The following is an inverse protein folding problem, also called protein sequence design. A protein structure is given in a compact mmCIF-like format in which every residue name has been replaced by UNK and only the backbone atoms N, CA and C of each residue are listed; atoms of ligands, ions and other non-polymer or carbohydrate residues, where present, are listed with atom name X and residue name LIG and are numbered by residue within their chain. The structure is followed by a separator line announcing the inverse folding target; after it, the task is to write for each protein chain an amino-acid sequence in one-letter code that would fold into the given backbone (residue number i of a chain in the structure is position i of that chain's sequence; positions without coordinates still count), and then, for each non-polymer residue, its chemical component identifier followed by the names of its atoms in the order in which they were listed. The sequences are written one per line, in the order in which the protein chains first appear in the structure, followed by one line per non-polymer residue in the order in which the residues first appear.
data_IF_615287195549
#
_entry.id   IF_615287195549
#
_cell.length_a   1.000
_cell.length_b   1.000
_cell.length_c   1.000
_cell.angle_alpha   90.00
_cell.angle_beta   90.00
_cell.angle_gamma   90.00
#
_symmetry.space_group_name_H-M   'P 1'
#
loop_
_entity.id
_entity.type
_entity.pdbx_description
1 polymer ?
#
# COMPACT_ATOMS: atom_id res chain seq x y z
N UNK A 1 -15.49 16.27 2.71
CA UNK A 1 -15.69 15.41 1.29
C UNK A 1 -16.10 16.10 0.35
N UNK A 2 -15.87 16.23 -0.59
CA UNK A 2 -17.05 17.23 -1.44
C UNK A 2 -17.53 15.98 -2.32
N UNK A 3 -17.13 14.87 -2.32
CA UNK A 3 -17.41 13.43 -3.43
C UNK A 3 -18.25 12.66 -2.19
N UNK A 4 -17.77 12.87 -0.96
CA UNK A 4 -18.65 11.40 -0.25
C UNK A 4 -19.80 10.83 -0.80
N UNK A 5 -20.08 9.67 -0.76
CA UNK A 5 -21.04 8.65 -0.77
C UNK A 5 -21.60 8.81 -2.67
N UNK A 6 -20.81 9.19 -3.58
CA UNK A 6 -21.24 9.17 -4.82
C UNK A 6 -20.62 8.08 -5.75
N UNK A 7 -21.91 7.45 -5.00
CA UNK A 7 -21.76 5.82 -5.91
C UNK A 7 -22.26 5.95 -6.94
N UNK A 8 -22.45 6.58 -7.64
CA UNK A 8 -22.56 6.14 -9.13
C UNK A 8 -21.11 7.47 -9.96
N UNK A 9 -20.22 7.77 -9.29
CA UNK A 9 -19.06 8.14 -9.73
C UNK A 9 -18.31 6.84 -10.40
N UNK A 10 -17.54 6.80 -11.55
CA UNK A 10 -17.14 5.55 -12.09
C UNK A 10 -15.65 6.01 -12.33
N UNK A 11 -15.55 7.37 -13.15
CA UNK A 11 -14.42 7.65 -13.07
C UNK A 11 -13.93 9.25 -12.80
N UNK A 12 -13.22 9.48 -12.54
CA UNK A 12 -12.76 10.80 -12.14
C UNK A 12 -11.27 11.62 -12.31
N UNK A 13 -11.31 12.54 -13.19
CA UNK A 13 -9.84 13.28 -13.00
C UNK A 13 -9.52 14.30 -12.02
N UNK A 14 -8.43 13.81 -11.70
CA UNK A 14 -7.88 15.13 -10.21
C UNK A 14 -7.12 16.00 -11.26
N UNK A 15 -7.63 17.22 -11.02
CA UNK A 15 -6.56 18.20 -11.05
C UNK A 15 -5.45 18.34 -10.77
N UNK A 16 -4.22 18.66 -11.78
CA UNK A 16 -3.14 18.43 -11.24
C UNK A 16 -2.53 19.75 -10.56
N UNK A 17 -3.48 20.59 -11.14
CA UNK A 17 -3.12 22.06 -9.54
C UNK A 17 -3.18 21.71 -8.24
N UNK A 18 -3.71 20.44 -8.16
CA UNK A 18 -4.17 19.87 -6.78
C UNK A 18 -2.99 20.22 -6.15
N UNK A 19 -2.37 20.05 -4.64
CA UNK A 19 -1.58 19.62 -3.80
C UNK A 19 -1.82 18.65 -3.52
N UNK A 20 -2.74 18.36 -2.58
CA UNK A 20 -3.11 16.94 -1.61
C UNK A 20 -4.65 16.37 -1.97
N UNK A 21 -4.98 15.63 -1.84
CA UNK A 21 -6.37 15.03 -2.18
C UNK A 21 -6.76 15.17 -0.31
N UNK A 22 -7.55 15.85 -0.06
CA UNK A 22 -8.32 16.03 1.52
C UNK A 22 -9.20 14.99 2.13
N UNK A 23 -8.56 15.09 3.14
CA UNK A 23 -9.88 14.45 4.04
C UNK A 23 -11.22 13.94 3.33
N UNK A 24 -11.57 12.59 3.68
CA UNK A 24 -12.80 12.04 2.91
C UNK A 24 -13.23 12.54 1.77
N UNK A 25 -12.27 12.75 1.07
CA UNK A 25 -13.04 13.23 -0.38
C UNK A 25 -13.73 12.86 -1.54
N UNK A 26 -13.28 11.20 -1.11
CA UNK A 26 -14.10 10.07 -2.12
C UNK A 26 -14.84 8.89 -1.56
N UNK A 27 -14.93 9.40 0.23
CA UNK A 27 -15.24 7.96 1.06
C UNK A 27 -16.74 7.22 0.57
N UNK A 28 -16.84 6.19 0.48
CA UNK A 28 -17.97 5.95 -0.06
C UNK A 28 -18.33 5.44 -1.62
N UNK A 29 -17.37 6.41 -2.76
CA UNK A 29 -17.62 6.01 -4.04
C UNK A 29 -17.30 4.76 -4.17
N UNK A 30 -18.27 4.16 -3.93
CA UNK A 30 -18.34 2.68 -4.09
C UNK A 30 -18.63 2.48 -5.76
N UNK A 31 -18.87 3.36 -6.93
CA UNK A 31 -18.91 3.13 -8.26
C UNK A 31 -17.41 3.20 -8.60
N UNK A 32 -16.57 3.74 -8.04
CA UNK A 32 -15.10 4.12 -8.87
C UNK A 32 -14.36 3.21 -9.17
N UNK A 33 -13.97 3.12 -10.07
CA UNK A 33 -13.19 1.50 -10.67
C UNK A 33 -11.57 1.94 -10.70
N UNK A 34 -11.43 3.07 -10.89
CA UNK A 34 -10.02 3.23 -11.16
C UNK A 34 -9.67 4.71 -11.20
N UNK A 35 -8.40 5.15 -10.66
CA UNK A 35 -7.85 6.52 -10.15
C UNK A 35 -6.74 6.66 -10.71
N UNK A 36 -6.37 7.56 -10.95
CA UNK A 36 -4.72 8.59 -11.45
C UNK A 36 -4.48 9.34 -10.41
N UNK A 37 -3.59 9.58 -9.53
CA UNK A 37 -3.06 10.24 -8.94
C UNK A 37 -1.91 11.12 -9.86
N UNK A 38 -2.66 12.56 -10.24
CA UNK A 38 -1.01 13.40 -11.11
C UNK A 38 0.09 13.19 -10.07
N UNK A 39 0.95 13.47 -10.99
CA UNK A 39 2.66 14.84 -10.63
C UNK A 39 1.91 15.86 -9.24
N UNK A 40 1.96 16.12 -8.99
CA UNK A 40 2.00 17.62 -7.92
C UNK A 40 1.54 17.33 -6.95
N UNK A 41 0.39 15.78 -6.35
CA UNK A 41 -0.18 15.45 -5.40
C UNK A 41 0.76 14.95 -4.27
N UNK A 42 1.20 15.66 -3.41
CA UNK A 42 2.05 15.78 -2.29
C UNK A 42 1.51 14.68 -0.55
N UNK A 43 0.06 14.67 -0.79
CA UNK A 43 -0.34 13.60 0.51
C UNK A 43 -1.95 13.39 0.13
N UNK A 44 -2.50 11.86 -0.12
CA UNK A 44 -3.32 11.69 0.74
C UNK A 44 -4.31 11.16 1.72
N UNK A 45 -5.36 11.68 1.74
CA UNK A 45 -5.75 12.44 3.25
C UNK A 45 -6.07 11.63 3.66
N UNK A 46 -6.75 11.59 5.09
CA UNK A 46 -7.59 10.63 5.66
C UNK A 46 -8.98 10.36 5.50
N UNK A 47 -9.21 8.52 5.24
CA UNK A 47 -9.69 8.32 4.74
C UNK A 47 -10.58 8.83 3.21
N UNK A 48 -9.54 9.33 2.42
CA UNK A 48 -9.77 9.66 0.89
C UNK A 48 -10.50 8.87 0.18
N UNK A 49 -10.01 7.40 0.02
CA UNK A 49 -10.97 6.91 -0.68
C UNK A 49 -10.99 5.46 0.23
N UNK A 50 -12.10 6.02 1.18
CA UNK A 50 -12.64 4.81 2.48
C UNK A 50 -13.51 4.11 1.77
N UNK A 51 -13.74 2.69 1.71
CA UNK A 51 -15.24 2.55 1.34
C UNK A 51 -15.08 2.11 -0.60
N UNK A 52 -14.05 2.72 -1.24
CA UNK A 52 -14.39 2.51 -2.93
C UNK A 52 -14.29 1.02 -3.42
N UNK A 53 -15.47 0.80 -2.97
CA UNK A 53 -15.68 -1.18 -3.29
C UNK A 53 -15.42 -1.60 -4.58
N UNK A 54 -15.36 -0.72 -5.61
CA UNK A 54 -15.27 -1.37 -6.69
C UNK A 54 -14.02 -0.91 -7.17
N UNK A 55 -12.99 -0.05 -6.85
CA UNK A 55 -11.63 0.38 -6.78
C UNK A 55 -10.83 -0.74 -7.26
N UNK A 56 -10.54 -0.67 -8.54
CA UNK A 56 -9.36 -1.99 -8.71
C UNK A 56 -7.72 -1.77 -8.85
N UNK A 57 -7.71 -0.32 -9.00
CA UNK A 57 -6.28 0.02 -9.93
C UNK A 57 -6.37 1.42 -9.13
N UNK A 58 -5.43 1.88 -8.79
CA UNK A 58 -4.46 3.23 -7.99
C UNK A 58 -3.55 3.56 -9.15
N UNK A 59 -3.42 4.76 -9.63
CA UNK A 59 -1.92 4.67 -10.14
C UNK A 59 -1.40 5.83 -9.65
N UNK A 60 0.01 5.79 -8.97
CA UNK A 60 0.47 7.33 -8.54
C UNK A 60 1.66 7.73 -9.42
N UNK A 61 1.69 8.96 -9.92
CA UNK A 61 2.58 9.42 -10.89
C UNK A 61 3.50 10.08 -10.47
N UNK A 62 4.22 9.85 -8.88
CA UNK A 62 5.50 9.59 -8.35
C UNK A 62 5.97 11.11 -7.67
N UNK A 63 5.00 11.97 -7.15
CA UNK A 63 5.18 13.18 -6.18
C UNK A 63 4.62 12.62 -4.83
N UNK A 64 3.60 11.76 -4.16
CA UNK A 64 3.34 11.51 -3.04
C UNK A 64 3.89 11.03 -2.28
N UNK A 65 3.97 11.63 -0.90
CA UNK A 65 5.09 11.54 0.29
C UNK A 65 4.23 10.74 1.33
N UNK A 66 2.88 10.81 1.53
CA UNK A 66 2.10 10.46 2.88
C UNK A 66 0.84 10.17 1.88
N UNK A 67 0.54 9.05 2.55
CA UNK A 67 -1.15 8.15 2.27
C UNK A 67 -1.35 8.38 3.96
N UNK A 68 -2.56 9.03 4.24
CA UNK A 68 -3.05 8.96 5.38
C UNK A 68 -3.84 7.60 6.02
N UNK A 69 -4.33 8.31 7.48
CA UNK A 69 -5.35 6.87 8.32
C UNK A 69 -6.20 6.59 7.11
N UNK A 70 -6.68 4.86 7.07
CA UNK A 70 -7.86 4.65 6.35
C UNK A 70 -7.84 4.83 5.13
N UNK A 71 -7.03 5.61 4.24
CA UNK A 71 -6.61 6.01 3.02
C UNK A 71 -7.30 5.25 1.91
N UNK A 72 -7.11 4.00 2.22
CA UNK A 72 -7.47 3.30 0.85
C UNK A 72 -8.31 1.80 1.26
N UNK A 73 -8.69 1.79 2.97
CA UNK A 73 -9.16 1.02 3.36
C UNK A 73 -10.39 0.58 2.73
N UNK A 74 -10.70 -0.87 2.86
CA UNK A 74 -11.84 -1.41 2.38
C UNK A 74 -12.84 -1.08 0.53
N UNK A 75 -11.27 -1.45 -0.06
CA UNK A 75 -11.09 -0.75 -1.86
C UNK A 75 -11.14 -2.64 -1.83
N UNK A 76 -12.05 -3.28 -1.71
CA UNK A 76 -12.46 -4.51 -1.61
C UNK A 76 -11.87 -5.44 -2.80
N UNK A 77 -11.90 -4.60 -4.21
CA UNK A 77 -11.45 -4.91 -5.42
C UNK A 77 -10.09 -5.01 -5.55
N UNK A 78 -9.32 -4.09 -4.78
CA UNK A 78 -7.83 -3.55 -5.53
C UNK A 78 -7.16 -4.52 -5.35
N UNK A 79 -6.42 -4.86 -6.58
CA UNK A 79 -6.01 -6.23 -6.66
C UNK A 79 -4.21 -6.04 -6.35
N UNK A 80 -3.62 -4.94 -6.73
CA UNK A 80 -2.52 -4.72 -6.46
C UNK A 80 -1.77 -3.36 -5.90
N UNK A 81 -1.12 -3.07 -4.97
CA UNK A 81 -0.83 -1.66 -4.10
C UNK A 81 0.74 -1.58 -4.39
N UNK A 82 1.13 -0.49 -5.43
CA UNK A 82 2.02 -0.01 -6.21
C UNK A 82 2.60 1.69 -5.38
N UNK A 83 3.43 1.30 -4.15
CA UNK A 83 3.79 2.87 -4.01
C UNK A 83 5.12 3.52 -4.89
N UNK A 84 4.92 4.36 -5.35
CA UNK A 84 6.03 5.18 -6.02
C UNK A 84 7.56 5.56 -4.35
N UNK A 85 8.31 5.16 -5.08
CA UNK A 85 9.29 6.27 -4.30
C UNK A 85 9.57 7.26 -3.47
N UNK A 86 8.88 8.15 -4.13
CA UNK A 86 8.13 9.30 -3.41
C UNK A 86 7.43 9.40 -1.57
N UNK A 87 6.64 8.02 -1.85
CA UNK A 87 6.18 7.56 -0.25
C UNK A 87 7.22 7.14 1.12
N UNK A 88 6.96 8.12 1.69
CA UNK A 88 7.74 7.94 3.22
C UNK A 88 7.04 7.62 3.99
N UNK A 89 5.67 7.77 3.70
CA UNK A 89 4.98 7.37 5.16
C UNK A 89 3.26 6.90 4.33
N UNK A 90 2.61 5.63 5.37
CA UNK A 90 1.46 5.12 5.36
C UNK A 90 0.86 5.16 6.70
N UNK A 91 -0.05 5.50 6.85
CA UNK A 91 -0.94 5.81 7.70
C UNK A 91 -1.63 4.60 8.33
N UNK A 92 -1.88 4.98 9.63
CA UNK A 92 -2.61 3.44 10.20
C UNK A 92 -3.67 2.94 9.61
N UNK A 93 -4.11 1.90 9.38
CA UNK A 93 -5.16 0.74 8.65
C UNK A 93 -5.23 1.64 7.07
N UNK A 94 -4.12 1.98 6.45
CA UNK A 94 -3.99 3.05 4.94
C UNK A 94 -4.71 1.83 3.97
N UNK A 95 -4.12 0.85 4.11
CA UNK A 95 -5.03 -0.43 3.32
C UNK A 95 -5.55 -1.80 3.65
N UNK A 96 -6.04 -1.59 4.78
CA UNK A 96 -6.80 -2.73 5.81
C UNK A 96 -8.27 -3.10 5.03
N UNK A 97 -8.28 -4.21 5.12
CA UNK A 97 -9.39 -5.06 4.64
C UNK A 97 -9.67 -4.96 3.03
N UNK A 98 -8.26 -4.73 2.44
CA UNK A 98 -8.55 -5.15 1.15
C UNK A 98 -8.36 -6.74 0.79
N UNK A 99 -9.05 -7.08 0.71
CA UNK A 99 -9.40 -9.14 0.46
C UNK A 99 -8.90 -9.33 -0.28
N UNK A 100 -8.61 -8.76 -1.69
CA UNK A 100 -7.77 -9.61 -2.77
C UNK A 100 -6.75 -9.08 -3.22
N UNK A 101 -6.12 -8.08 -2.73
CA UNK A 101 -4.34 -7.96 -2.60
C UNK A 101 -3.79 -8.54 -2.54
N UNK A 102 -2.53 -8.50 -3.83
CA UNK A 102 -1.88 -10.25 -3.66
C UNK A 102 -1.09 -9.67 -4.07
N UNK A 103 -0.56 -8.35 -4.40
CA UNK A 103 0.70 -8.10 -4.51
C UNK A 103 0.92 -6.29 -3.38
N UNK A 104 2.00 -6.23 -2.65
CA UNK A 104 2.20 -5.04 -1.71
C UNK A 104 3.59 -4.63 -2.16
N UNK A 105 4.10 -3.56 -3.09
CA UNK A 105 5.32 -3.06 -2.78
C UNK A 105 5.75 -1.90 -2.17
N UNK A 106 6.31 -2.07 -0.91
CA UNK A 106 6.56 -1.21 0.19
C UNK A 106 8.29 -0.58 -0.51
N UNK A 107 8.26 0.57 -1.03
CA UNK A 107 9.42 1.36 -1.76
C UNK A 107 10.56 1.41 -0.48
N UNK A 108 11.66 1.50 -1.06
CA UNK A 108 12.85 1.58 -0.43
C UNK A 108 13.03 3.06 0.33
N UNK A 109 12.30 3.84 0.17
CA UNK A 109 11.76 5.02 0.93
C UNK A 109 11.35 5.51 1.77
N UNK A 110 10.45 4.46 1.94
CA UNK A 110 9.20 4.01 3.43
C UNK A 110 9.72 4.14 4.99
N UNK A 111 9.77 4.91 5.57
CA UNK A 111 10.33 4.96 6.60
C UNK A 111 9.20 4.81 7.34
N UNK A 112 7.83 4.96 7.62
CA UNK A 112 7.10 4.30 8.71
C UNK A 112 6.03 4.20 7.88
N UNK A 113 5.84 2.40 8.61
CA UNK A 113 4.58 2.11 8.43
C UNK A 113 3.31 2.07 9.18
N UNK A 114 2.01 2.44 9.80
CA UNK A 114 0.95 2.55 10.91
C UNK A 114 0.41 1.23 10.92
N UNK A 115 0.20 1.53 12.56
CA UNK A 115 -0.53 0.21 12.80
C UNK A 115 -1.86 -0.39 12.00
N UNK A 116 -2.02 -1.85 11.58
CA UNK A 116 -2.94 -2.19 10.88
C UNK A 116 -2.84 -1.44 9.36
N UNK A 117 -1.76 -1.37 8.78
CA UNK A 117 -2.08 -0.59 7.61
C UNK A 117 -2.29 -1.49 6.60
N UNK A 118 -2.05 -2.93 6.37
CA UNK A 118 -2.55 -3.86 5.46
C UNK A 118 -3.45 -5.09 6.23
N UNK A 119 -3.35 -4.63 7.39
CA UNK A 119 -5.10 -5.77 7.98
C UNK A 119 -6.12 -6.00 7.50
N UNK A 120 -5.93 -8.19 7.15
CA UNK A 120 -6.74 -8.12 6.47
C UNK A 120 -6.37 -8.34 4.56
N UNK A 121 -5.43 -8.10 4.68
CA UNK A 121 -5.01 -8.01 2.98
C UNK A 121 -4.97 -9.36 3.04
N UNK A 122 -6.31 -10.12 2.83
CA UNK A 122 -6.22 -12.03 2.66
C UNK A 122 -5.54 -12.36 1.72
N UNK A 123 -5.58 -12.52 0.58
CA UNK A 123 -4.68 -12.87 -0.84
C UNK A 123 -3.45 -12.36 -0.96
N UNK A 124 -2.84 -11.14 0.22
CA UNK A 124 -1.21 -11.28 0.26
C UNK A 124 -0.22 -12.56 0.37
N UNK A 125 0.51 -12.93 -0.41
CA UNK A 125 1.02 -13.94 -0.27
C UNK A 125 2.70 -13.61 0.23
N UNK A 126 2.85 -12.57 0.15
CA UNK A 126 4.69 -12.27 0.45
C UNK A 126 4.87 -11.05 0.34
N UNK A 127 5.38 -10.45 1.18
CA UNK A 127 6.16 -8.55 1.51
C UNK A 127 7.87 -8.83 2.05
N UNK A 128 8.24 -7.56 1.45
CA UNK A 128 9.05 -7.38 1.68
C UNK A 128 9.73 -6.16 2.31
N UNK A 129 9.75 -6.08 3.69
CA UNK A 129 10.22 -4.78 4.71
C UNK A 129 11.77 -4.25 3.93
N UNK A 130 11.41 -2.94 3.81
CA UNK A 130 13.10 -2.77 3.29
C UNK A 130 13.75 -1.91 4.28
N UNK A 131 15.05 -1.86 4.26
CA UNK A 131 15.81 -1.52 5.01
C UNK A 131 15.72 0.28 5.28
N UNK A 132 14.92 0.96 4.64
CA UNK A 132 14.63 2.15 4.93
C UNK A 132 13.18 2.01 6.16
N UNK A 133 12.70 0.81 6.60
CA UNK A 133 11.56 1.32 7.54
C UNK A 133 12.15 1.41 8.81
N UNK A 134 11.68 2.12 9.70
CA UNK A 134 12.69 2.53 10.71
C UNK A 134 11.29 2.36 11.70
N UNK A 135 10.01 2.26 11.59
CA UNK A 135 8.85 1.69 12.17
C UNK A 135 8.04 1.05 11.54
N UNK A 136 7.27 -0.18 11.67
CA UNK A 136 6.41 -0.69 11.40
C UNK A 136 5.31 -1.16 12.61
N UNK A 137 4.24 -0.38 12.66
CA UNK A 137 3.37 -0.45 13.37
C UNK A 137 2.79 -2.11 13.70
N UNK A 138 2.44 -1.77 14.94
CA UNK A 138 1.41 -3.12 15.64
C UNK A 138 0.42 -3.65 14.78
N UNK A 139 0.20 -4.78 14.50
CA UNK A 139 -0.61 -5.80 13.78
C UNK A 139 -0.61 -5.16 12.21
N UNK A 140 0.36 -4.41 12.10
CA UNK A 140 0.63 -4.06 10.21
C UNK A 140 -0.10 -5.16 9.36
N UNK A 141 -0.02 -6.66 9.02
CA UNK A 141 -0.40 -7.37 8.66
C UNK A 141 -1.13 -8.75 8.88
N UNK A 142 -1.55 -8.54 10.00
CA UNK A 142 -2.76 -9.38 10.48
C UNK A 142 -3.94 -9.75 9.86
N UNK A 143 -4.01 -10.96 10.38
CA UNK A 143 -5.55 -11.52 9.19
C UNK A 143 -5.36 -11.47 7.61
N UNK A 144 -3.46 -11.53 7.38
CA UNK A 144 -3.42 -11.62 6.00
C UNK A 144 -3.08 -13.26 6.11
N UNK A 145 -4.33 -14.14 5.69
CA UNK A 145 -4.45 -15.83 5.68
C UNK A 145 -3.58 -16.53 4.57
N UNK A 146 -3.18 -15.59 3.81
CA UNK A 146 -2.41 -15.90 2.65
C UNK A 146 -0.96 -15.95 2.59
N UNK A 147 -0.45 -14.91 4.08
CA UNK A 147 1.13 -14.57 4.26
C UNK A 147 1.72 -15.58 4.32
N UNK A 148 2.68 -16.29 3.14
CA UNK A 148 3.82 -17.21 3.59
C UNK A 148 5.15 -16.55 3.68
N UNK A 149 5.15 -15.65 3.58
CA UNK A 149 6.66 -15.01 3.22
C UNK A 149 6.99 -13.75 3.30
N UNK A 150 7.70 -13.26 4.27
CA UNK A 150 7.82 -12.08 5.18
C UNK A 150 9.36 -11.87 4.57
N UNK A 151 10.15 -10.96 4.13
CA UNK A 151 11.39 -10.35 3.97
C UNK A 151 11.80 -10.00 4.72
N UNK A 152 12.38 -9.58 5.50
CA UNK A 152 12.81 -8.24 6.33
C UNK A 152 14.59 -8.19 5.81
N UNK A 153 14.24 -6.77 5.33
CA UNK A 153 16.27 -6.07 4.98
C UNK A 153 16.65 -6.14 6.02
N UNK A 154 18.21 -5.98 5.79
CA UNK A 154 19.27 -5.77 6.63
C UNK A 154 19.45 -4.08 7.08
N UNK A 155 18.89 -3.32 8.25
CA UNK A 155 18.93 -2.23 8.59
C UNK A 155 17.24 -1.61 8.76
N UNK A 156 16.27 -2.44 8.64
CA UNK A 156 14.96 -2.30 8.70
C UNK A 156 14.83 -2.37 10.72
N UNK A 157 14.19 -1.46 11.04
CA UNK A 157 14.22 -1.24 12.55
C UNK A 157 12.98 -1.06 13.02
N UNK A 158 12.51 -0.54 13.98
CA UNK A 158 11.33 -0.09 14.95
C UNK A 158 9.80 -1.51 14.08
N UNK A 159 10.63 -2.88 14.19
CA UNK A 159 9.23 -3.57 14.01
C UNK A 159 8.45 -3.91 15.46
N UNK A 160 7.14 -3.83 15.17
CA UNK A 160 6.45 -4.26 16.09
C UNK A 160 6.48 -5.76 16.36
N UNK A 161 6.71 -6.62 17.37
CA UNK A 161 6.47 -7.80 17.64
C UNK A 161 5.02 -8.43 17.24
N UNK A 162 4.24 -8.19 17.35
CA UNK A 162 2.67 -8.30 16.59
C UNK A 162 2.16 -7.98 15.35
N UNK A 163 3.40 -7.52 14.77
CA UNK A 163 3.29 -6.77 13.05
C UNK A 163 2.53 -7.80 12.52
N UNK A 164 2.80 -9.00 12.29
CA UNK A 164 2.73 -10.26 11.68
C UNK A 164 2.09 -11.11 12.61
N UNK A 165 1.03 -11.96 12.17
CA UNK A 165 0.55 -13.31 12.35
C UNK A 165 1.38 -14.16 12.92
N UNK A 166 1.13 -15.32 13.65
CA UNK A 166 1.37 -16.07 14.58
C UNK A 166 2.08 -17.09 13.10
N UNK A 167 3.14 -17.80 12.83
CA UNK A 167 3.06 -18.80 11.67
C UNK A 167 3.53 -18.08 10.28
N UNK A 168 3.50 -16.56 10.05
CA UNK A 168 4.31 -16.01 8.55
C UNK A 168 5.47 -16.76 9.12
N UNK A 169 5.91 -17.27 7.93
CA UNK A 169 7.30 -17.91 7.69
C UNK A 169 8.45 -16.26 7.72
N UNK A 170 8.96 -16.13 8.81
CA UNK A 170 9.76 -14.50 8.77
C UNK A 170 11.33 -15.18 8.09
N UNK A 171 11.55 -14.46 6.90
CA UNK A 171 13.09 -15.00 6.22
C UNK A 171 13.46 -13.71 7.12
N UNK A 172 14.79 -13.51 8.08
CA UNK A 172 15.54 -12.13 8.04
C UNK A 172 17.01 -12.16 7.26
N UNK A 173 17.39 -10.97 7.20
CA UNK A 173 18.37 -10.80 6.17
C UNK A 173 19.80 -11.88 5.90
N UNK A 174 19.94 -12.35 7.05
CA UNK A 174 20.99 -12.80 7.72
C UNK A 174 21.05 -14.30 6.78
N UNK A 175 19.62 -14.97 6.83
CA UNK A 175 19.37 -16.10 5.91
C UNK A 175 19.42 -15.40 4.02
N UNK A 176 19.35 -14.15 3.76
CA UNK A 176 19.14 -13.97 2.52
C UNK A 176 20.28 -13.73 2.14
N UNK A 177 21.38 -13.35 2.28
CA UNK A 177 22.86 -13.40 1.53
C UNK A 177 23.04 -14.10 0.70
N UNK A 178 22.52 -15.06 -0.08
CA UNK A 178 21.93 -15.57 -1.49
C UNK A 178 21.02 -15.42 -1.68
N UNK A 179 19.67 -14.96 -1.82
CA UNK A 179 18.20 -14.75 -1.89
C UNK A 179 18.16 -13.23 -2.53
N UNK A 180 18.83 -12.38 -2.23
CA UNK A 180 18.85 -10.75 -2.55
C UNK A 180 18.61 -10.54 -3.80
N UNK A 181 19.49 -11.52 -4.65
CA UNK A 181 19.53 -11.07 -6.12
C UNK A 181 18.59 -11.39 -7.42
N UNK A 182 17.87 -12.62 -6.78
CA UNK A 182 17.05 -13.49 -7.44
C UNK A 182 15.62 -12.79 -7.03
N UNK A 183 14.99 -12.55 -5.86
CA UNK A 183 13.77 -12.10 -5.52
C UNK A 183 13.62 -10.70 -5.67
N UNK A 184 14.90 -9.86 -5.80
CA UNK A 184 14.84 -8.81 -5.83
C UNK A 184 14.60 -8.48 -7.56
N UNK A 185 15.25 -8.83 -8.77
CA UNK A 185 15.23 -8.91 -9.97
C UNK A 185 14.28 -9.61 -10.49
N UNK A 186 13.39 -10.73 -9.82
CA UNK A 186 11.90 -11.20 -10.22
C UNK A 186 11.27 -10.29 -10.25
N UNK A 187 11.19 -9.39 -8.70
CA UNK A 187 9.50 -8.46 -8.71
C UNK A 187 10.53 -7.12 -9.55
N UNK A 188 11.11 -6.91 -10.25
CA UNK A 188 11.86 -5.52 -11.00
C UNK A 188 11.76 -6.19 -12.27
N UNK A 189 11.92 -7.62 -12.78
CA UNK A 189 11.81 -8.26 -13.93
C UNK A 189 9.71 -7.98 -14.35
N UNK A 190 9.31 -8.15 -13.34
CA UNK A 190 7.49 -8.20 -13.27
C UNK A 190 7.30 -6.15 -13.68
N UNK A 191 7.68 -6.01 -13.05
CA UNK A 191 7.33 -4.21 -12.72
C UNK A 191 7.60 -3.63 -14.17
N UNK A 192 9.39 -4.11 -14.78
CA UNK A 192 9.43 -3.60 -15.87
C UNK A 192 8.04 -4.15 -17.21
N UNK A 193 8.27 -5.46 -17.04
CA UNK A 193 7.56 -5.89 -18.21
C UNK A 193 5.85 -5.78 -17.96
N UNK A 194 5.46 -4.82 -16.74
CA UNK A 194 4.03 -4.55 -17.18
C UNK A 194 3.69 -3.23 -17.48
N UNK A 195 5.13 -2.11 -16.81
CA UNK A 195 4.86 -0.82 -17.07
C UNK A 195 6.26 -0.23 -18.32
N UNK A 196 6.82 -0.97 -18.84
CA UNK A 196 7.79 -0.56 -20.23
C UNK A 196 6.41 0.48 -21.38
N UNK A 197 6.54 1.21 -21.40
CA UNK A 197 5.65 2.29 -22.35
C UNK A 197 7.30 2.73 -23.34
#
# INVERSE_FOLDING_TARGET
GAFQNCISLRELEIPAAMIEIAENAFTFCSGLEAISIPFGIEAVGDYAFFGCSALKKVEFAGSVRKIGECAFALCEKLENVYLPDSVSRIGKRAFAQNTVVKTVRISGKIAYVGSEAFRGCKALREVVIPSSVKKLGAKAFVDCSELRSVVIQHGADGIAEDAFERGAALITADAVSALDDEAFRISEAVYNKNFAL
#
